data_IF_363776112532
#
_entry.id   IF_363776112532
#
_cell.length_a   1.000
_cell.length_b   1.000
_cell.length_c   1.000
_cell.angle_alpha   90.00
_cell.angle_beta   90.00
_cell.angle_gamma   90.00
#
_symmetry.space_group_name_H-M   'P 1'
#
loop_
_entity.id
_entity.type
_entity.pdbx_description
1 polymer ?
#
# COMPACT_ATOMS: atom_id res chain seq x y z
N UNK A 1 -15.47 73.21 -21.84
CA UNK A 1 -14.81 72.77 -22.12
C UNK A 1 -14.74 71.41 -21.61
N UNK A 2 -16.02 70.06 -21.66
CA UNK A 2 -15.61 69.25 -20.83
C UNK A 2 -14.49 68.40 -20.80
N UNK A 3 -13.77 68.04 -20.55
CA UNK A 3 -12.60 66.67 -20.53
C UNK A 3 -12.93 65.35 -19.71
N UNK A 4 -13.72 64.57 -20.43
CA UNK A 4 -13.82 63.22 -20.05
C UNK A 4 -12.32 62.72 -20.31
N UNK A 5 -12.12 62.55 -19.12
CA UNK A 5 -10.74 61.39 -19.53
C UNK A 5 -11.25 59.73 -18.58
N UNK A 6 -11.50 58.88 -19.61
CA UNK A 6 -12.40 57.81 -19.44
C UNK A 6 -11.18 57.01 -18.37
N UNK A 7 -11.94 56.24 -17.58
CA UNK A 7 -11.70 55.36 -16.36
C UNK A 7 -11.04 53.68 -16.94
N UNK A 8 -9.85 53.15 -17.54
CA UNK A 8 -9.29 52.30 -18.26
C UNK A 8 -9.19 51.29 -17.08
N UNK A 9 -10.26 50.51 -16.80
CA UNK A 9 -10.34 49.71 -15.72
C UNK A 9 -9.53 48.51 -16.24
N UNK A 10 -8.11 47.90 -15.73
CA UNK A 10 -7.50 47.02 -16.62
C UNK A 10 -7.22 46.01 -15.13
N UNK A 11 -8.17 45.11 -15.91
CA UNK A 11 -8.57 44.17 -15.08
C UNK A 11 -7.68 42.91 -14.72
N UNK A 12 -7.24 43.41 -13.78
CA UNK A 12 -5.77 42.64 -13.24
C UNK A 12 -6.23 41.20 -12.87
N UNK A 13 -5.17 40.20 -14.12
CA UNK A 13 -5.71 38.88 -14.26
C UNK A 13 -5.15 38.24 -13.24
N UNK A 14 -5.89 37.72 -11.64
CA UNK A 14 -5.47 37.18 -10.46
C UNK A 14 -4.70 35.75 -10.84
N UNK A 15 -3.46 35.50 -10.03
CA UNK A 15 -3.00 34.20 -10.19
C UNK A 15 -3.77 33.20 -9.51
N UNK A 16 -4.13 32.12 -10.04
CA UNK A 16 -4.88 31.02 -9.66
C UNK A 16 -3.66 30.49 -8.27
N UNK A 17 -4.57 30.26 -7.53
CA UNK A 17 -4.07 29.48 -6.36
C UNK A 17 -3.46 28.39 -6.56
N UNK A 18 -2.11 27.58 -6.28
CA UNK A 18 -1.35 26.52 -6.40
C UNK A 18 -2.44 25.63 -5.38
N UNK A 19 -2.61 24.31 -6.27
CA UNK A 19 -3.02 23.72 -5.49
C UNK A 19 -2.07 22.49 -5.30
N UNK A 20 -2.31 21.65 -3.84
CA UNK A 20 -1.00 21.34 -3.05
C UNK A 20 -1.88 19.30 -2.84
N UNK A 21 -3.16 19.42 -3.52
CA UNK A 21 -3.36 17.88 -2.89
C UNK A 21 -3.99 18.18 -1.68
N UNK A 22 -4.90 16.75 -1.27
CA UNK A 22 -5.33 16.50 -0.30
C UNK A 22 -3.87 15.86 0.86
N UNK A 23 -3.72 15.77 2.27
CA UNK A 23 -2.99 15.36 3.02
C UNK A 23 -3.63 14.01 3.66
N UNK A 24 -4.99 13.70 3.57
CA UNK A 24 -5.12 12.31 3.65
C UNK A 24 -4.43 11.68 2.34
N UNK A 25 -4.12 11.83 0.78
CA UNK A 25 -3.71 11.19 0.01
C UNK A 25 -2.09 11.01 -0.05
N UNK A 26 -1.42 11.89 1.03
CA UNK A 26 0.03 12.05 1.62
C UNK A 26 0.49 11.13 2.56
N UNK A 27 -0.73 11.08 3.49
CA UNK A 27 -0.37 10.26 4.75
C UNK A 27 -0.73 8.47 4.13
N UNK A 28 -1.88 8.49 3.00
CA UNK A 28 -2.34 6.92 2.44
C UNK A 28 -0.41 7.10 1.83
N UNK A 29 -0.02 7.21 1.11
CA UNK A 29 1.41 6.84 0.47
C UNK A 29 2.26 6.88 1.54
N UNK A 30 2.33 7.47 2.70
CA UNK A 30 3.31 7.04 3.43
C UNK A 30 3.10 6.15 4.19
N UNK A 31 1.70 5.49 4.58
CA UNK A 31 1.54 4.28 5.02
C UNK A 31 1.71 3.18 4.33
N UNK A 32 1.86 3.19 2.79
CA UNK A 32 1.86 2.27 1.75
C UNK A 32 3.90 1.96 2.02
N UNK A 33 4.69 2.85 2.13
CA UNK A 33 5.75 3.20 1.98
C UNK A 33 6.68 2.82 2.77
N UNK A 34 6.19 2.79 4.36
CA UNK A 34 6.89 2.97 5.48
C UNK A 34 6.91 1.35 6.27
N UNK A 35 6.87 0.30 5.91
CA UNK A 35 7.25 -0.50 6.02
C UNK A 35 8.36 -1.24 6.57
N UNK A 36 8.14 -1.60 7.92
CA UNK A 36 10.02 -1.97 8.93
C UNK A 36 9.85 -3.50 9.29
N UNK A 37 11.05 -4.31 9.28
CA UNK A 37 11.25 -5.70 10.01
C UNK A 37 11.39 -5.01 11.43
N UNK A 38 10.41 -5.62 12.22
CA UNK A 38 11.15 -5.82 13.53
C UNK A 38 11.88 -6.95 13.98
N UNK A 39 12.59 -6.77 14.81
CA UNK A 39 14.17 -7.69 15.60
C UNK A 39 12.96 -9.20 15.93
N UNK A 40 11.63 -9.18 15.82
CA UNK A 40 11.08 -10.63 16.72
C UNK A 40 9.96 -10.38 15.00
N UNK A 41 10.77 -10.92 13.70
CA UNK A 41 9.74 -11.34 12.90
C UNK A 41 9.25 -12.78 12.38
N UNK A 42 9.49 -13.48 13.68
CA UNK A 42 9.43 -14.74 14.22
C UNK A 42 7.88 -14.89 14.40
N UNK A 43 6.75 -15.36 13.72
CA UNK A 43 5.20 -15.68 14.19
C UNK A 43 5.09 -16.81 14.35
N UNK A 44 5.08 -16.80 16.04
CA UNK A 44 5.09 -17.65 16.50
C UNK A 44 3.89 -19.04 16.43
N UNK A 45 2.90 -18.44 16.17
CA UNK A 45 1.35 -19.11 15.87
C UNK A 45 1.26 -19.38 14.67
N UNK A 46 1.49 -18.45 13.55
CA UNK A 46 1.35 -19.18 12.13
C UNK A 46 2.71 -19.49 11.33
N UNK A 47 3.47 -19.59 12.26
CA UNK A 47 4.65 -19.91 11.43
C UNK A 47 5.37 -18.99 10.20
N UNK A 48 5.09 -17.52 10.39
CA UNK A 48 4.94 -16.72 8.80
C UNK A 48 6.83 -16.35 8.98
N UNK A 49 7.07 -16.90 7.62
CA UNK A 49 8.43 -16.69 7.53
C UNK A 49 9.44 -17.98 7.97
N UNK A 50 8.94 -19.30 8.32
CA UNK A 50 9.74 -20.40 8.30
C UNK A 50 10.39 -20.55 7.21
N UNK A 51 9.74 -19.85 6.08
CA UNK A 51 11.22 -20.94 5.19
C UNK A 51 11.56 -19.57 4.37
N UNK A 52 11.84 -18.60 4.64
CA UNK A 52 12.81 -17.31 4.65
C UNK A 52 13.89 -17.70 4.94
N UNK A 53 15.08 -17.25 3.82
CA UNK A 53 16.69 -17.19 4.28
C UNK A 53 16.77 -15.81 5.13
N UNK A 54 17.59 -15.72 6.18
CA UNK A 54 18.14 -14.75 7.06
C UNK A 54 18.62 -13.60 5.80
N UNK A 55 18.00 -12.68 5.81
CA UNK A 55 18.54 -11.30 5.11
C UNK A 55 17.48 -11.69 3.57
N UNK A 56 17.13 -12.82 3.33
CA UNK A 56 15.59 -12.70 2.46
C UNK A 56 14.96 -11.45 2.77
N UNK A 57 14.42 -11.03 4.04
CA UNK A 57 13.14 -10.41 4.37
C UNK A 57 13.83 -8.92 4.30
N UNK A 58 14.86 -8.62 4.47
CA UNK A 58 15.62 -6.98 3.75
C UNK A 58 14.49 -6.64 2.28
N UNK A 59 15.37 -7.88 1.49
CA UNK A 59 14.61 -7.61 -0.08
C UNK A 59 13.29 -7.59 -0.10
N UNK A 60 12.31 -8.21 0.06
CA UNK A 60 10.84 -8.41 0.44
C UNK A 60 10.47 -7.36 0.90
N UNK A 61 10.82 -6.75 1.93
CA UNK A 61 10.32 -5.24 2.39
C UNK A 61 11.23 -3.70 1.76
N UNK A 62 12.56 -4.32 1.04
CA UNK A 62 12.33 -2.87 0.16
C UNK A 62 11.47 -3.13 -1.15
N UNK A 63 11.78 -4.06 -1.56
CA UNK A 63 10.56 -4.10 -2.51
C UNK A 63 9.11 -3.85 -2.37
N UNK A 64 8.41 -4.32 -1.68
CA UNK A 64 6.94 -4.29 -0.89
C UNK A 64 6.76 -2.51 -0.63
N UNK A 65 8.27 -2.14 0.08
CA UNK A 65 7.94 -0.43 0.16
C UNK A 65 7.85 0.38 -1.23
N UNK A 66 8.21 -0.22 -2.46
CA UNK A 66 8.55 0.75 -3.85
C UNK A 66 7.12 0.41 -4.12
N UNK A 67 6.65 -0.51 -3.91
CA UNK A 67 5.24 -0.77 -4.67
C UNK A 67 4.21 0.51 -4.30
N UNK A 68 3.49 0.59 -5.39
CA UNK A 68 2.24 2.03 -5.49
C UNK A 68 1.16 2.32 -5.29
N UNK A 69 0.78 0.45 -4.86
CA UNK A 69 -0.98 0.50 -4.92
C UNK A 69 -0.62 -0.34 -3.33
N UNK A 70 -1.99 -0.97 -3.07
CA UNK A 70 -2.47 -1.94 -1.93
C UNK A 70 -2.53 -3.19 -2.77
N UNK A 71 -3.07 -2.56 -4.23
CA UNK A 71 -3.53 -4.16 -4.97
C UNK A 71 -1.92 -4.93 -5.19
N UNK A 72 -1.03 -3.71 -5.99
CA UNK A 72 0.51 -4.70 -6.30
C UNK A 72 1.08 -5.15 -4.87
N UNK A 73 0.67 -4.69 -3.62
CA UNK A 73 1.41 -5.06 -2.52
C UNK A 73 1.09 -6.31 -2.02
N UNK A 74 -0.60 -6.69 -2.16
CA UNK A 74 -1.13 -7.88 -2.24
C UNK A 74 -0.90 -8.69 -3.10
N UNK A 75 -0.64 -8.79 -4.34
CA UNK A 75 -0.53 -9.60 -5.42
C UNK A 75 1.29 -9.99 -5.03
N UNK A 76 1.75 -9.06 -4.45
CA UNK A 76 3.58 -9.22 -4.22
C UNK A 76 3.36 -10.34 -3.31
N UNK A 77 2.77 -10.57 -1.93
CA UNK A 77 3.04 -11.14 -1.07
C UNK A 77 1.99 -12.36 -0.94
N UNK A 78 0.95 -12.53 -1.54
CA UNK A 78 0.21 -13.80 -2.65
C UNK A 78 0.99 -14.18 -3.43
N UNK A 79 1.63 -13.67 -4.08
CA UNK A 79 2.76 -14.91 -4.89
C UNK A 79 3.73 -15.27 -3.82
N UNK A 80 4.31 -14.55 -2.86
CA UNK A 80 5.51 -15.44 -1.90
C UNK A 80 4.90 -16.42 -0.83
N UNK A 81 3.62 -16.00 -0.39
CA UNK A 81 2.77 -17.26 0.59
C UNK A 81 2.88 -18.55 -0.38
N UNK A 82 2.56 -19.65 0.52
CA UNK A 82 2.38 -21.07 0.39
C UNK A 82 1.10 -21.36 1.60
N UNK A 83 -0.12 -22.02 1.03
CA UNK A 83 -1.32 -22.56 1.50
C UNK A 83 -0.57 -23.80 2.10
N UNK A 84 -0.98 -24.04 3.79
CA UNK A 84 -0.32 -25.37 4.24
C UNK A 84 -1.63 -25.86 4.91
N UNK A 85 -2.32 -26.98 4.72
CA UNK A 85 -3.77 -27.66 4.77
C UNK A 85 -3.68 -28.17 5.99
N UNK A 86 -3.79 -27.22 7.06
CA UNK A 86 -4.21 -27.07 8.40
C UNK A 86 -5.02 -28.87 9.11
N UNK A 87 -4.67 -29.87 9.58
CA UNK A 87 -5.52 -30.95 9.97
C UNK A 87 -6.22 -30.75 10.81
N UNK A 88 -7.76 -30.36 10.29
CA UNK A 88 -8.70 -30.35 12.25
C UNK A 88 -8.85 -31.19 12.52
N UNK A 89 -8.69 -31.01 13.51
CA UNK A 89 -8.76 -32.35 14.93
C UNK A 89 -9.81 -33.31 14.91
N UNK A 90 -11.20 -32.25 13.99
CA UNK A 90 -12.08 -33.95 13.68
C UNK A 90 -11.56 -33.85 11.89
N UNK A 91 -11.33 -35.19 11.86
CA UNK A 91 -12.06 -35.46 10.36
C UNK A 91 -13.68 -35.07 10.06
N UNK A 92 -13.58 -34.11 8.87
CA UNK A 92 -14.42 -34.36 8.21
C UNK A 92 -15.02 -35.45 7.67
N UNK A 93 -15.88 -36.51 7.72
CA UNK A 93 -16.22 -37.78 6.86
C UNK A 93 -15.79 -37.10 5.47
N UNK A 94 -15.18 -37.73 4.88
CA UNK A 94 -14.79 -37.34 3.13
C UNK A 94 -15.59 -37.32 2.45
N UNK A 95 -15.71 -36.16 1.83
CA UNK A 95 -16.25 -35.70 0.31
C UNK A 95 -15.51 -36.47 -0.71
N UNK A 96 -14.84 -37.79 -0.98
CA UNK A 96 -14.53 -39.11 -1.85
C UNK A 96 -15.06 -40.11 -1.94
N UNK A 97 -16.20 -40.13 -2.11
CA UNK A 97 -17.43 -40.22 -2.86
C UNK A 97 -18.04 -39.66 -3.68
N UNK A 98 -18.16 -38.94 -4.55
CA UNK A 98 -18.89 -38.47 -5.39
C UNK A 98 -18.08 -38.78 -7.03
N UNK A 99 -17.54 -39.89 -7.48
CA UNK A 99 -16.90 -40.11 -9.14
C UNK A 99 -15.62 -40.30 -9.40
#
# INVERSE_FOLDING_TARGET
MESSSEDEGRAQTTKKRKSYGRMDDVMKKLRLSLHEISEEWQCKRLKCFENIREGSCKYIIQYFNSLKTYDAQNAYLFGLMTVSPVRTRRPRVDEDEVF
#
